data_IF_284066430193
#
_entry.id   IF_284066430193
#
_cell.length_a   1.000
_cell.length_b   1.000
_cell.length_c   1.000
_cell.angle_alpha   90.00
_cell.angle_beta   90.00
_cell.angle_gamma   90.00
#
_symmetry.space_group_name_H-M   'P 1'
#
loop_
_entity.id
_entity.type
_entity.pdbx_description
1 polymer ?
#
# COMPACT_ATOMS: atom_id res chain seq x y z
N UNK A 1 -15.70 -23.77 -21.96
CA UNK A 1 -14.00 -22.76 -22.28
C UNK A 1 -13.09 -24.19 -21.65
N UNK A 2 -12.14 -24.45 -22.48
CA UNK A 2 -11.27 -25.41 -21.94
C UNK A 2 -9.54 -24.78 -21.85
N UNK A 3 -9.16 -24.77 -20.29
CA UNK A 3 -8.16 -24.30 -19.86
C UNK A 3 -7.04 -24.72 -20.47
N UNK A 4 -5.80 -24.29 -20.77
CA UNK A 4 -4.73 -25.02 -21.55
C UNK A 4 -3.41 -24.49 -20.65
N UNK A 5 -2.25 -25.25 -20.90
CA UNK A 5 -1.26 -25.21 -20.11
C UNK A 5 -1.09 -23.63 -20.11
N UNK A 6 -0.60 -23.42 -21.57
CA UNK A 6 -0.33 -21.59 -21.33
C UNK A 6 -1.15 -20.80 -20.88
N UNK A 7 -2.09 -21.22 -20.42
CA UNK A 7 -2.92 -19.85 -20.09
C UNK A 7 -2.76 -20.53 -18.32
N UNK A 8 -2.70 -21.27 -18.22
CA UNK A 8 -2.09 -21.70 -16.44
C UNK A 8 -0.86 -20.88 -15.96
N UNK A 9 0.11 -21.24 -17.08
CA UNK A 9 1.70 -20.65 -16.94
C UNK A 9 1.24 -18.59 -16.95
N UNK A 10 0.76 -18.70 -17.79
CA UNK A 10 0.45 -16.97 -17.89
C UNK A 10 -0.25 -16.44 -16.63
N UNK A 11 -1.30 -17.51 -15.81
CA UNK A 11 -1.83 -16.67 -14.92
C UNK A 11 -1.16 -17.13 -13.59
N UNK A 12 -0.46 -17.81 -13.48
CA UNK A 12 0.66 -18.27 -11.96
C UNK A 12 1.90 -17.13 -12.72
N UNK A 13 2.56 -16.70 -13.59
CA UNK A 13 3.16 -15.45 -13.89
C UNK A 13 2.41 -14.19 -13.61
N UNK A 14 1.30 -13.71 -13.60
CA UNK A 14 0.68 -12.43 -13.73
C UNK A 14 0.58 -12.66 -12.02
N UNK A 15 0.33 -13.63 -11.53
CA UNK A 15 0.19 -13.91 -9.71
C UNK A 15 0.96 -13.74 -8.90
N UNK A 16 2.37 -14.17 -9.49
CA UNK A 16 3.56 -14.21 -9.12
C UNK A 16 4.03 -12.52 -9.03
N UNK A 17 4.38 -12.12 -10.75
CA UNK A 17 4.53 -10.35 -10.62
C UNK A 17 3.42 -9.74 -9.67
N UNK A 18 2.37 -10.02 -9.17
CA UNK A 18 1.10 -9.49 -8.28
C UNK A 18 1.73 -9.82 -6.80
N UNK A 19 2.45 -10.65 -6.45
CA UNK A 19 3.23 -11.33 -5.16
C UNK A 19 4.21 -10.13 -4.78
N UNK A 20 4.84 -10.18 -6.17
CA UNK A 20 6.14 -9.42 -5.77
C UNK A 20 6.01 -7.80 -5.37
N UNK A 21 4.74 -7.45 -6.36
CA UNK A 21 3.91 -6.00 -5.87
C UNK A 21 3.67 -6.11 -4.22
N UNK A 22 3.19 -7.17 -3.82
CA UNK A 22 2.64 -6.95 -2.15
C UNK A 22 4.18 -6.96 -1.40
N UNK A 23 4.81 -7.76 -1.75
CA UNK A 23 6.52 -7.82 -0.96
C UNK A 23 7.38 -6.53 -0.83
N UNK A 24 6.99 -5.89 -2.20
CA UNK A 24 7.65 -4.99 -2.00
C UNK A 24 7.19 -3.89 -1.55
N UNK A 25 5.96 -3.69 -0.87
CA UNK A 25 5.09 -2.74 -0.80
C UNK A 25 5.14 -2.60 0.85
N UNK A 26 5.20 -4.28 1.60
CA UNK A 26 5.57 -4.70 2.74
C UNK A 26 6.66 -4.51 3.20
N UNK A 27 7.83 -4.59 2.34
CA UNK A 27 9.42 -4.18 2.81
C UNK A 27 9.07 -2.51 2.86
N UNK A 28 8.80 -1.54 1.88
CA UNK A 28 8.63 -0.21 2.06
C UNK A 28 8.37 0.19 3.60
N UNK A 29 7.26 -0.01 4.05
CA UNK A 29 6.17 -0.10 4.61
C UNK A 29 6.96 -0.86 6.18
N UNK A 30 7.74 -1.63 6.22
CA UNK A 30 8.86 -1.76 7.56
C UNK A 30 10.32 -1.15 7.40
N UNK A 31 10.59 -0.81 6.67
CA UNK A 31 11.77 0.07 6.67
C UNK A 31 11.59 1.41 6.56
N UNK A 32 10.15 2.01 6.12
CA UNK A 32 9.92 3.50 6.57
C UNK A 32 9.41 3.84 7.93
N UNK A 33 8.48 2.69 8.53
CA UNK A 33 7.53 2.32 9.73
C UNK A 33 6.43 2.89 9.67
N UNK A 34 6.23 3.85 8.53
CA UNK A 34 4.78 4.55 7.90
C UNK A 34 3.69 3.18 7.18
N UNK A 35 2.44 3.44 7.47
CA UNK A 35 1.90 2.66 6.81
C UNK A 35 1.36 3.24 5.76
N UNK A 36 1.47 4.82 5.85
CA UNK A 36 1.13 5.25 4.20
C UNK A 36 2.23 6.15 4.01
N UNK A 37 2.84 5.74 2.84
CA UNK A 37 4.14 6.48 2.28
C UNK A 37 3.80 7.68 1.02
N UNK A 38 3.30 7.34 0.72
CA UNK A 38 2.86 8.18 -0.87
C UNK A 38 1.32 8.79 -0.46
N UNK A 39 0.64 10.17 -0.66
CA UNK A 39 -0.84 10.43 -0.95
C UNK A 39 -1.77 9.94 -1.20
N UNK A 40 -1.19 9.06 -2.44
CA UNK A 40 -1.22 8.57 -3.90
C UNK A 40 -2.34 7.65 -3.47
N UNK A 41 -1.46 6.25 -2.50
CA UNK A 41 -1.45 5.33 -1.65
C UNK A 41 -3.06 4.94 -1.06
N UNK A 42 -3.41 5.99 -0.37
CA UNK A 42 -4.62 6.21 0.63
C UNK A 42 -4.86 7.83 0.81
N UNK A 43 -5.57 8.27 -0.11
CA UNK A 43 -5.66 10.31 -0.13
C UNK A 43 -6.50 10.05 1.28
N UNK A 44 -7.89 9.33 1.47
CA UNK A 44 -8.69 9.76 2.51
C UNK A 44 -8.03 9.52 3.84
N UNK A 45 -6.87 8.08 4.24
CA UNK A 45 -6.43 7.90 5.28
C UNK A 45 -5.61 8.83 5.69
N UNK A 46 -4.60 10.03 4.67
CA UNK A 46 -3.35 10.46 4.46
C UNK A 46 -4.42 11.80 5.16
N UNK A 47 -5.50 12.49 4.62
CA UNK A 47 -6.17 13.67 4.59
C UNK A 47 -6.33 13.61 6.55
N UNK A 48 -6.85 12.26 6.90
CA UNK A 48 -7.45 12.04 8.00
C UNK A 48 -5.87 12.26 9.03
N UNK A 49 -4.83 11.38 8.91
CA UNK A 49 -3.74 11.44 9.31
C UNK A 49 -3.38 13.05 9.64
N UNK A 50 -3.08 13.93 8.73
CA UNK A 50 -3.22 15.19 8.17
C UNK A 50 -3.78 16.02 9.38
N UNK A 51 -5.25 15.64 9.19
CA UNK A 51 -6.04 16.73 10.78
C UNK A 51 -5.93 16.50 11.99
N UNK A 52 -5.61 15.32 12.43
CA UNK A 52 -4.99 14.63 13.68
C UNK A 52 -4.06 15.30 14.07
N UNK A 53 -2.62 15.18 12.91
CA UNK A 53 -1.42 16.23 13.43
C UNK A 53 -1.69 17.49 13.69
N UNK A 54 -2.45 18.41 12.88
CA UNK A 54 -2.90 19.79 13.17
C UNK A 54 -3.74 19.64 14.22
N UNK A 55 -4.52 18.34 14.91
CA UNK A 55 -5.14 18.88 15.84
C UNK A 55 -4.52 18.71 17.29
N UNK A 56 -3.32 17.69 17.24
CA UNK A 56 -2.72 17.48 18.39
C UNK A 56 -2.19 18.90 18.38
N UNK A 57 -0.94 19.23 17.34
CA UNK A 57 -0.12 20.99 17.18
C UNK A 57 -0.87 21.76 18.33
N UNK A 58 -2.02 21.73 17.28
CA UNK A 58 -3.15 23.09 18.06
C UNK A 58 -3.47 22.66 19.69
N UNK A 59 -3.63 21.24 20.45
CA UNK A 59 -3.79 21.29 22.06
C UNK A 59 -2.26 21.33 22.24
N UNK A 60 -0.94 21.27 21.92
CA UNK A 60 -0.37 21.19 22.30
C UNK A 60 0.46 22.78 22.97
N UNK A 61 -0.10 23.68 22.05
CA UNK A 61 -0.29 25.35 22.20
C UNK A 61 -1.28 26.18 23.10
N UNK A 62 -1.90 25.29 23.73
CA UNK A 62 -2.85 25.71 24.76
C UNK A 62 -2.44 25.19 25.80
#
# INVERSE_FOLDING_TARGET
>A
MRITNQMMSKSFLKDLGRNQGYMKKLNDQLTSGKEIRRPSDNPFKVARSMQLHSDIGSNIQY
#
